data_IF_775890448464
#
_entry.id   IF_775890448464
#
_cell.length_a   1.000
_cell.length_b   1.000
_cell.length_c   1.000
_cell.angle_alpha   90.00
_cell.angle_beta   90.00
_cell.angle_gamma   90.00
#
_symmetry.space_group_name_H-M   'P 1'
#
loop_
_entity.id
_entity.type
_entity.pdbx_description
1 polymer ?
#
# COMPACT_ATOMS: atom_id res chain seq x y z
N UNK A 1 7.14 8.63 -1.97
CA UNK A 1 8.30 7.96 -2.06
C UNK A 1 8.70 6.67 -1.44
N UNK A 2 7.52 5.86 -1.18
CA UNK A 2 7.71 4.32 -1.75
C UNK A 2 8.27 4.18 -2.51
N UNK A 3 7.40 4.10 -3.69
CA UNK A 3 7.27 3.47 -5.12
C UNK A 3 8.77 4.29 -5.77
N UNK A 4 9.07 5.62 -5.64
CA UNK A 4 10.19 5.79 -6.00
C UNK A 4 11.38 5.13 -5.82
N UNK A 5 11.16 4.78 -4.14
CA UNK A 5 12.84 3.81 -4.14
C UNK A 5 12.14 2.42 -4.36
N UNK A 6 10.98 1.90 -4.77
CA UNK A 6 11.03 0.48 -4.81
C UNK A 6 11.73 0.74 -6.76
N UNK A 7 11.21 1.41 -7.52
CA UNK A 7 11.57 1.46 -8.61
C UNK A 7 13.09 2.15 -9.00
N UNK A 8 13.68 2.90 -7.92
CA UNK A 8 15.40 3.33 -8.26
C UNK A 8 15.91 2.01 -7.39
N UNK A 9 15.60 1.25 -6.86
CA UNK A 9 16.34 0.34 -5.54
C UNK A 9 16.07 -1.09 -6.32
N UNK A 10 14.98 -1.89 -6.77
CA UNK A 10 14.90 -3.19 -7.07
C UNK A 10 14.24 -3.08 -8.65
N UNK A 11 14.15 -1.77 -9.31
CA UNK A 11 13.79 -1.81 -10.88
C UNK A 11 12.10 -2.26 -11.13
N UNK A 12 11.73 -1.71 -10.33
CA UNK A 12 9.85 -2.49 -10.44
C UNK A 12 9.36 -1.23 -10.75
N UNK A 13 8.46 -1.69 -11.80
CA UNK A 13 7.27 -1.32 -12.49
C UNK A 13 6.46 -1.00 -11.31
N UNK A 14 5.84 0.36 -10.77
CA UNK A 14 4.94 0.54 -9.85
C UNK A 14 3.76 1.64 -10.58
N UNK A 15 2.63 1.30 -9.91
CA UNK A 15 1.53 2.32 -10.30
C UNK A 15 1.17 2.72 -8.56
N UNK A 16 1.06 3.95 -8.58
CA UNK A 16 0.53 4.35 -7.22
C UNK A 16 -0.83 4.94 -7.93
N UNK A 17 -1.80 4.36 -6.67
CA UNK A 17 -2.95 4.65 -6.43
C UNK A 17 -3.57 5.64 -5.62
N UNK A 18 -4.13 7.03 -5.93
CA UNK A 18 -4.21 8.38 -5.35
C UNK A 18 -5.94 8.94 -5.50
N UNK A 19 -6.48 8.96 -4.47
CA UNK A 19 -8.22 8.98 -4.09
C UNK A 19 -8.44 10.54 -4.60
N UNK A 20 -7.04 11.51 -4.29
CA UNK A 20 -7.29 12.89 -4.30
C UNK A 20 -6.66 13.55 -5.46
N UNK A 21 -7.46 13.92 -6.63
CA UNK A 21 -7.03 14.02 -7.56
C UNK A 21 -5.90 15.19 -7.99
N UNK A 22 -5.83 16.18 -6.89
CA UNK A 22 -4.51 17.41 -6.93
C UNK A 22 -3.25 16.48 -6.59
N UNK A 23 -3.48 15.74 -5.78
CA UNK A 23 -2.74 14.71 -4.85
C UNK A 23 -1.90 14.11 -5.89
N UNK A 24 -2.72 13.04 -6.64
CA UNK A 24 -2.68 13.06 -8.03
C UNK A 24 -1.39 13.35 -8.94
N UNK A 25 -2.14 15.17 -9.43
CA UNK A 25 -0.99 15.40 -10.49
C UNK A 25 -0.18 16.24 -10.06
N UNK A 26 -0.09 16.45 -8.16
CA UNK A 26 1.07 17.02 -7.88
C UNK A 26 1.92 15.78 -8.14
N UNK A 27 1.77 14.42 -7.72
CA UNK A 27 2.86 12.90 -7.84
C UNK A 27 2.99 12.74 -9.56
N UNK A 28 2.21 13.02 -10.15
CA UNK A 28 2.94 13.00 -11.39
C UNK A 28 3.89 14.28 -11.77
N UNK A 29 3.76 15.39 -11.20
CA UNK A 29 4.52 16.36 -11.67
C UNK A 29 6.36 15.98 -10.80
N UNK A 30 5.88 15.12 -9.56
CA UNK A 30 6.72 14.92 -8.66
C UNK A 30 7.63 14.01 -9.67
N UNK A 31 7.10 12.99 -10.32
CA UNK A 31 7.69 11.93 -10.90
C UNK A 31 8.69 12.75 -11.62
N UNK A 32 7.71 13.33 -13.02
CA UNK A 32 8.61 14.72 -14.10
C UNK A 32 9.45 14.95 -13.54
N UNK A 33 9.73 15.72 -12.55
CA UNK A 33 11.07 16.14 -11.86
C UNK A 33 12.04 15.29 -11.72
N UNK A 34 11.87 14.29 -11.34
CA UNK A 34 12.76 12.61 -10.77
C UNK A 34 12.90 12.28 -12.27
N UNK A 35 12.19 12.55 -13.75
CA UNK A 35 12.55 11.53 -14.36
C UNK A 35 12.30 10.30 -14.62
N UNK A 36 10.62 10.15 -13.51
CA UNK A 36 10.03 8.62 -12.89
C UNK A 36 8.95 8.15 -13.85
N UNK A 37 8.32 9.41 -14.73
CA UNK A 37 7.20 9.33 -15.68
C UNK A 37 6.64 8.52 -16.18
N UNK A 38 7.69 8.19 -17.22
CA UNK A 38 7.60 6.72 -17.98
C UNK A 38 8.21 5.51 -16.97
N UNK A 39 8.47 5.17 -15.76
CA UNK A 39 8.44 4.12 -15.27
C UNK A 39 7.57 4.00 -13.78
N UNK A 40 7.11 4.83 -13.54
CA UNK A 40 5.94 4.66 -12.35
C UNK A 40 4.44 5.64 -13.18
N UNK A 41 2.92 5.06 -12.93
CA UNK A 41 1.83 5.12 -13.16
C UNK A 41 1.46 6.01 -12.15
N UNK A 42 0.84 6.58 -12.64
CA UNK A 42 -0.32 7.31 -11.23
C UNK A 42 -1.63 7.69 -11.62
N UNK A 43 -2.59 6.33 -11.03
CA UNK A 43 -4.19 6.49 -11.40
C UNK A 43 -4.71 7.04 -10.28
N UNK A 44 -5.62 8.07 -10.78
CA UNK A 44 -6.51 8.45 -10.21
C UNK A 44 -7.81 7.94 -9.45
N UNK A 45 -8.07 7.65 -8.39
CA UNK A 45 -9.43 6.58 -7.70
C UNK A 45 -8.71 6.21 -6.40
N UNK A 46 -9.98 4.66 -6.39
CA UNK A 46 -9.77 4.61 -4.60
C UNK A 46 -8.66 2.69 -5.23
N UNK A 47 -9.23 2.01 -4.12
CA UNK A 47 -8.41 0.69 -3.51
C UNK A 47 -8.97 -0.41 -5.21
N UNK A 48 -10.32 0.27 -5.12
CA UNK A 48 -11.13 -0.72 -6.64
C UNK A 48 -10.37 -0.22 -7.74
N UNK A 49 -9.27 0.85 -8.22
CA UNK A 49 -8.89 0.60 -9.04
C UNK A 49 -7.55 -0.25 -10.03
N UNK A 50 -7.29 -0.77 -8.81
CA UNK A 50 -6.56 -1.96 -9.03
C UNK A 50 -7.27 -3.34 -10.04
N UNK A 51 -8.13 -3.57 -10.48
CA UNK A 51 -9.10 -4.58 -10.78
C UNK A 51 -8.53 -4.43 -12.34
N UNK A 52 -7.79 -3.17 -12.93
CA UNK A 52 -7.81 -2.90 -14.21
C UNK A 52 -6.45 -2.93 -13.99
N UNK A 53 -5.00 -3.36 -13.23
CA UNK A 53 -4.06 -3.18 -13.01
C UNK A 53 -3.08 -4.70 -12.95
N UNK A 54 -2.53 -4.56 -13.75
CA UNK A 54 -1.49 -5.96 -13.51
C UNK A 54 -0.48 -5.53 -12.11
N UNK A 55 -0.54 -6.37 -11.29
CA UNK A 55 0.58 -6.53 -9.71
C UNK A 55 0.85 -8.00 -9.87
N UNK A 56 2.04 -7.80 -8.91
CA UNK A 56 2.62 -9.30 -8.52
C UNK A 56 2.62 -8.96 -7.00
N UNK A 57 2.92 -7.63 -6.47
CA UNK A 57 2.85 -7.41 -5.09
C UNK A 57 1.49 -6.28 -4.55
N UNK A 58 0.80 -6.08 -3.80
CA UNK A 58 -0.34 -4.80 -3.45
C UNK A 58 1.08 -4.49 -1.88
N UNK A 59 0.57 -2.94 -2.21
CA UNK A 59 1.09 -2.00 -1.20
C UNK A 59 -0.04 -1.04 -0.60
N UNK A 60 -0.62 -1.91 0.73
CA UNK A 60 -1.12 -0.63 0.98
C UNK A 60 -0.91 0.49 2.13
N UNK A 61 -0.98 2.00 1.88
CA UNK A 61 -0.54 2.71 2.77
C UNK A 61 -0.66 3.05 4.08
N UNK A 62 -0.15 3.31 5.20
CA UNK A 62 -0.53 3.47 6.37
C UNK A 62 -1.32 4.18 6.65
N UNK A 63 -1.42 5.23 5.78
CA UNK A 63 -3.10 6.70 6.01
C UNK A 63 -4.01 5.98 4.97
N UNK A 64 -4.12 4.95 4.30
CA UNK A 64 -4.85 4.68 3.30
C UNK A 64 -6.13 4.73 4.29
N UNK A 65 -7.44 5.20 4.03
CA UNK A 65 -8.86 4.88 4.66
C UNK A 65 -9.99 4.82 3.87
N UNK A 66 -10.92 4.49 4.76
CA UNK A 66 -10.99 3.58 5.74
C UNK A 66 -10.54 2.15 6.11
N UNK A 67 -9.65 1.83 6.87
CA UNK A 67 -9.05 0.65 7.02
C UNK A 67 -10.03 -0.56 6.30
N UNK A 68 -11.32 -0.64 6.84
CA UNK A 68 -12.27 -2.06 6.72
C UNK A 68 -12.70 -2.03 5.36
N UNK A 69 -13.05 -0.83 4.66
CA UNK A 69 -13.09 -0.75 2.98
C UNK A 69 -12.05 -0.95 2.44
N UNK A 70 -10.75 -0.63 2.68
CA UNK A 70 -10.34 -1.10 2.00
C UNK A 70 -9.10 -2.24 1.23
N UNK A 71 -9.69 -3.27 3.26
CA UNK A 71 -9.27 -4.61 2.94
C UNK A 71 -10.25 -5.47 2.12
N UNK A 72 -11.73 -5.25 2.47
CA UNK A 72 -12.98 -5.65 2.18
C UNK A 72 -12.85 -5.80 0.72
N UNK A 73 -12.48 -4.28 -0.12
CA UNK A 73 -12.19 -4.53 -1.59
C UNK A 73 -11.35 -5.12 -2.18
N UNK A 74 -9.88 -5.13 -0.88
CA UNK A 74 -8.56 -5.84 -1.78
C UNK A 74 -9.00 -7.64 -1.48
N UNK A 75 -9.86 -7.93 -0.96
CA UNK A 75 -10.87 -9.40 -0.56
C UNK A 75 -11.41 -9.39 -1.77
N UNK A 76 -12.18 -8.60 -2.21
CA UNK A 76 -12.46 -8.87 -3.51
C UNK A 76 -11.83 -8.95 -4.85
N UNK A 77 -11.22 -8.71 -4.49
CA UNK A 77 -10.18 -8.48 -5.80
C UNK A 77 -9.30 -9.29 -6.16
N UNK A 78 -8.16 -9.73 -5.03
CA UNK A 78 -6.69 -9.98 -4.99
C UNK A 78 -7.43 -11.84 -5.01
N UNK A 79 -6.20 -12.59 -6.11
CA UNK A 79 -5.94 -14.30 -5.31
C UNK A 79 -5.51 -14.40 -4.45
N UNK A 80 -5.24 -15.87 -4.15
CA UNK A 80 -4.89 -16.19 -3.01
C UNK A 80 -2.96 -16.45 -3.04
N UNK A 81 -2.81 -15.90 -4.31
CA UNK A 81 -0.99 -15.78 -4.32
C UNK A 81 -0.76 -15.11 -4.01
N UNK A 82 -1.27 -13.93 -4.43
CA UNK A 82 -0.80 -12.79 -3.94
C UNK A 82 -0.56 -11.53 -3.11
N UNK A 83 0.74 -11.83 -2.40
CA UNK A 83 0.80 -10.68 -1.27
C UNK A 83 0.73 -9.07 -1.05
N UNK A 84 -0.29 -9.04 0.36
CA UNK A 84 -0.43 -7.82 0.13
C UNK A 84 0.53 -7.20 1.32
N UNK A 85 1.01 -6.35 1.49
CA UNK A 85 2.14 -5.57 1.90
C UNK A 85 1.29 -4.49 2.87
N UNK A 86 0.85 -4.56 4.55
CA UNK A 86 0.37 -2.95 4.85
C UNK A 86 1.16 -2.85 5.47
N UNK A 87 1.54 -1.50 6.14
CA UNK A 87 1.66 -0.94 7.02
C UNK A 87 0.65 -0.48 8.41
N UNK A 88 1.26 -0.50 9.24
CA UNK A 88 0.49 -0.09 10.63
C UNK A 88 1.46 0.37 11.74
N UNK A 89 0.58 0.65 13.07
CA UNK A 89 1.44 1.07 14.07
C UNK A 89 1.53 0.28 15.43
N UNK A 90 2.49 0.04 16.00
CA UNK A 90 2.76 -1.00 16.99
C UNK A 90 3.11 -0.51 18.24
N UNK A 91 2.43 -1.26 19.87
CA UNK A 91 3.21 -0.41 21.01
C UNK A 91 2.87 0.92 21.23
N UNK A 92 3.73 1.23 21.55
CA UNK A 92 4.12 3.24 22.15
C UNK A 92 3.46 3.88 21.00
N UNK A 93 4.19 3.33 19.55
CA UNK A 93 4.32 3.92 18.62
C UNK A 93 2.51 4.64 17.72
N UNK A 94 1.66 3.23 18.46
CA UNK A 94 0.10 3.28 18.05
C UNK A 94 -0.03 4.85 18.70
N UNK A 95 -0.01 5.48 19.38
CA UNK A 95 0.16 6.98 20.00
C UNK A 95 -0.03 8.09 18.28
N UNK A 96 0.73 7.74 17.74
CA UNK A 96 0.96 8.56 16.16
C UNK A 96 -0.03 8.51 15.34
N UNK A 97 -1.15 7.25 14.76
CA UNK A 97 -2.15 6.96 14.35
C UNK A 97 -2.85 5.62 14.85
N UNK A 98 -3.93 5.60 14.77
CA UNK A 98 -4.72 4.51 14.95
C UNK A 98 -4.06 2.97 14.13
N UNK A 99 -3.97 1.71 14.83
CA UNK A 99 -3.35 0.53 13.70
C UNK A 99 -4.50 0.04 13.28
N UNK A 100 -4.13 -1.07 12.43
CA UNK A 100 -5.00 -1.84 11.54
C UNK A 100 -5.85 -2.78 12.61
N UNK A 101 -6.96 -2.99 12.51
CA UNK A 101 -7.03 -4.08 13.25
C UNK A 101 -7.70 -5.29 12.91
N UNK A 102 -7.89 -6.51 13.49
CA UNK A 102 -8.17 -7.94 12.84
C UNK A 102 -9.32 -8.01 12.17
N UNK A 103 -9.97 -6.77 12.35
CA UNK A 103 -11.64 -6.87 12.12
C UNK A 103 -10.93 -6.26 10.51
N UNK A 104 -10.59 -5.40 10.34
CA UNK A 104 -10.26 -5.24 8.69
C UNK A 104 -9.69 -5.55 8.13
N UNK A 105 -8.95 -6.52 8.81
CA UNK A 105 -8.26 -7.88 8.10
C UNK A 105 -8.43 -9.55 8.09
N UNK A 106 -9.78 -9.13 8.30
CA UNK A 106 -10.95 -10.82 8.08
C UNK A 106 -10.41 -10.75 6.79
N UNK A 107 -10.30 -12.55 6.78
CA UNK A 107 -10.43 -13.11 5.40
C UNK A 107 -8.76 -12.88 4.65
N UNK A 108 -7.89 -12.85 5.69
CA UNK A 108 -6.32 -12.52 5.29
C UNK A 108 -5.52 -13.31 6.33
N UNK A 109 -4.77 -14.45 6.18
CA UNK A 109 -3.98 -15.06 6.74
C UNK A 109 -2.70 -13.66 6.93
N UNK A 110 -1.89 -13.87 8.32
CA UNK A 110 -0.48 -13.15 8.52
C UNK A 110 0.73 -13.95 8.31
N UNK A 111 1.56 -13.95 7.58
CA UNK A 111 2.69 -14.83 7.33
C UNK A 111 3.94 -14.26 7.93
N UNK A 112 4.10 -12.75 7.70
CA UNK A 112 4.94 -11.65 8.31
C UNK A 112 4.95 -10.71 9.21
N UNK A 113 5.88 -10.21 10.54
CA UNK A 113 5.80 -8.82 10.45
C UNK A 113 6.97 -8.23 11.23
N UNK A 114 6.81 -7.31 10.57
CA UNK A 114 8.19 -6.73 10.83
C UNK A 114 8.14 -5.25 11.43
N UNK A 115 8.34 -5.58 12.95
CA UNK A 115 8.75 -4.68 13.82
C UNK A 115 9.57 -3.38 13.31
N UNK A 116 9.59 -2.10 13.65
CA UNK A 116 10.03 -1.37 13.62
C UNK A 116 11.29 -1.09 14.55
N UNK A 117 12.37 -0.62 14.22
CA UNK A 117 13.53 -0.29 15.16
C UNK A 117 13.98 1.45 14.81
N UNK A 118 14.69 1.86 15.65
CA UNK A 118 15.38 3.32 15.68
C UNK A 118 14.32 4.19 15.78
N UNK A 119 13.90 5.24 14.34
CA UNK A 119 13.13 6.41 14.11
C UNK A 119 12.40 6.02 13.22
N UNK A 120 12.26 4.66 12.48
CA UNK A 120 10.99 4.24 11.68
C UNK A 120 9.82 3.53 12.51
N UNK A 121 8.52 4.43 12.34
CA UNK A 121 7.32 4.17 12.78
C UNK A 121 6.54 3.35 12.28
N UNK A 122 6.60 2.74 10.88
CA UNK A 122 5.39 1.49 11.20
C UNK A 122 5.90 0.57 11.17
N UNK A 123 5.42 -0.38 11.82
CA UNK A 123 5.34 -1.90 11.47
C UNK A 123 4.72 -2.55 10.04
N UNK A 124 5.61 -3.26 9.50
CA UNK A 124 5.03 -3.95 8.07
C UNK A 124 4.89 -5.28 8.14
N UNK A 125 3.50 -5.73 7.83
CA UNK A 125 2.97 -6.62 7.74
C UNK A 125 2.40 -7.52 6.52
N UNK A 126 3.24 -8.69 6.41
CA UNK A 126 2.77 -9.79 4.89
C UNK A 126 1.43 -10.29 5.23
N UNK A 127 0.22 -10.04 4.63
CA UNK A 127 -0.64 -10.58 4.63
C UNK A 127 -1.02 -11.63 3.32
N UNK A 128 -1.90 -12.65 2.99
CA UNK A 128 -2.20 -13.43 2.15
C UNK A 128 -3.37 -13.56 2.32
N UNK A 129 -4.71 -13.65 1.17
CA UNK A 129 -6.18 -14.02 1.60
C UNK A 129 -6.68 -15.20 1.58
N UNK A 130 -7.15 -15.74 2.40
CA UNK A 130 -7.99 -17.41 2.40
C UNK A 130 -9.47 -17.63 2.21
N UNK A 131 -9.28 -18.60 1.91
CA UNK A 131 -11.03 -18.76 1.54
C UNK A 131 -11.65 -19.82 2.12
#
# INVERSE_FOLDING_TARGET
MTLILFNKLYGSHCVSVEIQPEVAELSRQVLEKLGLESEIEVVEGDETSIKGIDYTVVMVAALAEPKERVFTNLWETVDTITPIIYRTYTGMRAILYSPVTEKATRGFHKEVMILPTGKVNNTSVLIRKIV
#
